data_IF_846757614019
#
_entry.id   IF_846757614019
#
_cell.length_a   1.000
_cell.length_b   1.000
_cell.length_c   1.000
_cell.angle_alpha   90.00
_cell.angle_beta   90.00
_cell.angle_gamma   90.00
#
_symmetry.space_group_name_H-M   'P 1'
#
loop_
_entity.id
_entity.type
_entity.pdbx_description
1 polymer ?
#
# COMPACT_ATOMS: atom_id res chain seq x y z
N UNK A 1 12.83 -11.69 13.06
CA UNK A 1 12.91 -10.42 12.53
C UNK A 1 12.33 -9.78 12.30
N UNK A 2 12.56 -8.36 12.50
CA UNK A 2 11.81 -6.89 12.05
C UNK A 2 11.71 -5.87 10.88
N UNK A 3 10.91 -5.57 10.39
CA UNK A 3 11.03 -5.13 8.48
C UNK A 3 10.09 -3.86 8.93
N UNK A 4 10.66 -2.65 8.26
CA UNK A 4 10.32 -1.37 9.33
C UNK A 4 9.79 -0.59 7.60
N UNK A 5 8.35 -0.26 7.47
CA UNK A 5 8.39 -0.25 5.70
C UNK A 5 7.81 1.60 5.48
N UNK A 6 7.41 1.84 7.05
CA UNK A 6 7.65 3.36 7.09
C UNK A 6 8.41 4.46 6.17
N UNK A 7 9.53 4.10 5.98
CA UNK A 7 10.50 4.51 5.22
C UNK A 7 10.25 4.18 3.71
N UNK A 8 9.34 3.18 3.41
CA UNK A 8 9.82 2.64 1.73
C UNK A 8 9.61 3.42 1.04
N UNK A 9 9.82 3.58 -0.20
CA UNK A 9 9.19 4.28 -1.51
C UNK A 9 8.52 3.08 -2.43
N UNK A 10 7.25 3.72 -2.32
CA UNK A 10 6.55 2.72 -3.59
C UNK A 10 6.85 3.13 -4.72
N UNK A 11 6.68 2.09 -5.84
CA UNK A 11 7.29 1.92 -7.08
C UNK A 11 5.98 3.13 -7.83
N UNK A 12 5.99 3.31 -9.12
CA UNK A 12 5.13 3.58 -10.25
C UNK A 12 3.22 3.17 -9.54
N UNK A 13 3.33 1.71 -9.36
CA UNK A 13 2.15 1.65 -9.10
C UNK A 13 1.45 1.20 -8.10
N UNK A 14 2.07 2.33 -6.89
CA UNK A 14 1.79 2.23 -5.40
C UNK A 14 2.36 1.00 -4.70
N UNK A 15 3.19 0.51 -5.06
CA UNK A 15 3.49 -1.03 -5.09
C UNK A 15 5.02 -0.51 -3.46
N UNK A 16 4.67 -1.35 -2.15
CA UNK A 16 6.23 -1.38 -1.77
C UNK A 16 6.78 -2.99 -1.89
N UNK A 17 8.36 -3.20 -2.49
CA UNK A 17 8.40 -4.44 -2.54
C UNK A 17 10.00 -4.78 -1.91
N UNK A 18 9.63 -5.96 -1.18
CA UNK A 18 10.97 -5.92 -0.19
C UNK A 18 11.32 -7.62 -0.23
N UNK A 19 12.66 -7.33 -0.16
CA UNK A 19 13.22 -9.00 -0.82
C UNK A 19 12.95 -10.00 0.65
N UNK A 20 12.58 -10.96 1.12
CA UNK A 20 12.89 -11.74 2.52
C UNK A 20 13.43 -12.91 2.33
N UNK A 21 14.37 -13.56 3.01
CA UNK A 21 14.94 -14.75 2.77
C UNK A 21 13.84 -15.89 3.47
N UNK A 22 14.03 -16.73 2.91
CA UNK A 22 13.02 -17.81 2.92
C UNK A 22 13.62 -18.38 4.48
N UNK A 23 14.72 -18.68 4.68
CA UNK A 23 15.61 -19.21 5.96
C UNK A 23 14.98 -17.71 7.37
N UNK A 24 14.85 -16.95 6.85
CA UNK A 24 14.02 -15.86 8.11
C UNK A 24 12.67 -16.26 8.22
N UNK A 25 11.80 -16.88 7.76
CA UNK A 25 10.58 -17.92 7.49
C UNK A 25 10.46 -18.87 8.48
N UNK A 26 11.87 -19.08 8.39
CA UNK A 26 12.20 -20.83 8.72
C UNK A 26 12.36 -20.85 10.49
N UNK A 27 13.01 -19.43 11.16
CA UNK A 27 13.02 -19.43 11.94
C UNK A 27 12.14 -19.08 13.17
N UNK A 28 12.13 -20.19 14.01
CA UNK A 28 10.83 -20.59 14.93
C UNK A 28 11.06 -19.21 15.78
N UNK A 29 10.85 -17.65 15.14
CA UNK A 29 11.00 -16.54 15.80
C UNK A 29 10.13 -15.76 15.32
N UNK A 30 8.79 -14.60 15.60
CA UNK A 30 7.96 -14.07 14.85
C UNK A 30 9.00 -12.92 13.63
N UNK A 31 8.45 -12.93 12.89
CA UNK A 31 8.61 -11.60 11.43
C UNK A 31 7.85 -10.71 11.89
N UNK A 32 7.92 -9.43 12.54
CA UNK A 32 7.39 -8.16 12.61
C UNK A 32 7.68 -6.98 11.52
N UNK A 33 6.17 -7.01 10.55
CA UNK A 33 6.58 -6.45 9.49
C UNK A 33 5.67 -4.57 10.48
N UNK A 34 6.18 -3.52 10.30
CA UNK A 34 5.86 -2.46 11.30
C UNK A 34 5.81 -1.54 10.20
N UNK A 35 5.02 -0.13 10.73
CA UNK A 35 4.93 1.08 9.76
C UNK A 35 3.83 1.30 8.79
N UNK A 36 2.65 0.15 8.99
CA UNK A 36 1.80 0.14 7.65
C UNK A 36 0.72 0.76 7.75
N UNK A 37 0.85 2.04 6.78
CA UNK A 37 -0.78 2.32 7.09
C UNK A 37 -1.58 1.94 6.68
N UNK A 38 -2.98 2.52 7.17
CA UNK A 38 -4.28 1.64 7.15
C UNK A 38 -4.56 1.72 5.37
N UNK A 39 -4.36 2.99 5.00
CA UNK A 39 -4.06 3.03 3.79
C UNK A 39 -3.49 3.04 2.94
N UNK A 40 -1.75 2.41 2.83
CA UNK A 40 -1.13 1.88 2.46
C UNK A 40 -1.68 1.22 1.12
N UNK A 41 -0.53 1.96 0.30
CA UNK A 41 -0.67 0.83 -0.92
C UNK A 41 -0.16 -1.14 -1.07
N UNK A 42 0.30 -1.78 -1.76
CA UNK A 42 0.45 -3.11 -1.51
C UNK A 42 1.85 -3.16 -1.51
N UNK A 43 2.14 -4.07 -0.18
CA UNK A 43 2.92 -4.23 0.15
C UNK A 43 3.68 -5.90 -0.06
N UNK A 44 4.41 -5.67 -0.92
CA UNK A 44 5.14 -7.18 -1.75
C UNK A 44 6.11 -7.55 -0.89
N UNK A 45 6.29 -8.82 -0.28
CA UNK A 45 7.41 -9.26 0.36
C UNK A 45 7.89 -11.08 -0.90
N UNK A 46 8.77 -10.63 -1.37
CA UNK A 46 9.28 -11.41 -2.24
C UNK A 46 10.10 -12.66 -1.48
N UNK A 47 9.59 -13.79 -1.31
CA UNK A 47 10.50 -14.76 -0.50
C UNK A 47 11.69 -15.01 -1.55
N UNK A 48 12.87 -15.08 -0.66
CA UNK A 48 13.99 -15.18 -2.27
C UNK A 48 15.18 -16.26 -1.59
N UNK A 49 15.73 -16.70 -2.01
CA UNK A 49 16.82 -17.44 -1.29
C UNK A 49 18.19 -16.97 -0.74
N UNK A 50 19.26 -17.41 -0.24
CA UNK A 50 19.96 -16.45 0.51
C UNK A 50 21.30 -15.75 -0.55
N UNK A 51 21.05 -16.16 -2.34
CA UNK A 51 21.61 -15.21 -2.78
C UNK A 51 20.71 -14.11 -3.42
N UNK A 52 19.79 -14.35 -3.14
CA UNK A 52 18.71 -13.20 -3.95
C UNK A 52 17.87 -13.69 -4.93
N UNK A 53 18.07 -14.62 -5.55
CA UNK A 53 17.21 -15.02 -6.82
C UNK A 53 15.52 -15.58 -5.81
N UNK A 54 14.68 -15.38 -6.71
CA UNK A 54 13.05 -16.17 -6.44
C UNK A 54 14.04 -17.54 -5.59
N UNK A 55 12.87 -18.08 -4.90
CA UNK A 55 12.79 -19.68 -4.08
C UNK A 55 12.25 -20.80 -4.84
N UNK A 56 12.89 -21.45 -4.75
CA UNK A 56 12.72 -22.65 -5.49
C UNK A 56 12.32 -23.70 -4.33
N UNK A 57 11.63 -25.00 -4.65
CA UNK A 57 11.49 -26.29 -3.40
C UNK A 57 10.70 -25.91 -2.56
N UNK A 58 11.29 -26.34 -0.87
CA UNK A 58 10.28 -26.11 0.01
C UNK A 58 10.63 -25.44 1.04
N UNK A 59 9.04 -24.41 1.30
CA UNK A 59 9.69 -23.51 2.45
C UNK A 59 8.59 -23.14 3.60
N UNK A 60 9.25 -23.75 4.98
CA UNK A 60 8.46 -24.12 5.76
C UNK A 60 8.00 -22.40 6.20
N UNK A 61 6.98 -21.74 6.61
CA UNK A 61 6.69 -20.44 7.29
C UNK A 61 6.26 -21.11 8.82
N UNK A 62 7.77 -21.56 9.29
CA UNK A 62 7.69 -21.64 10.83
C UNK A 62 7.49 -20.30 11.92
N UNK A 63 7.97 -19.17 11.25
CA UNK A 63 7.76 -17.98 12.09
C UNK A 63 6.21 -17.08 11.60
N UNK A 64 5.79 -17.17 13.25
CA UNK A 64 4.96 -16.10 13.26
C UNK A 64 4.82 -14.80 12.59
N UNK A 65 3.72 -14.49 11.66
CA UNK A 65 3.59 -13.24 11.60
C UNK A 65 3.07 -12.51 12.25
N UNK A 66 3.67 -11.06 12.31
CA UNK A 66 3.19 -9.87 13.09
C UNK A 66 2.82 -8.91 12.26
N UNK A 67 1.77 -8.10 11.91
CA UNK A 67 1.80 -6.97 11.55
C UNK A 67 1.10 -5.60 12.55
N UNK A 68 2.39 -4.71 12.48
CA UNK A 68 1.97 -3.24 12.99
C UNK A 68 1.72 -2.11 12.25
N UNK A 69 0.61 -1.21 12.38
CA UNK A 69 0.40 -0.44 11.76
C UNK A 69 0.70 0.98 12.78
N UNK A 70 0.92 2.15 11.88
CA UNK A 70 1.60 3.32 11.81
C UNK A 70 0.98 3.56 13.46
N UNK A 71 -0.24 3.36 13.64
CA UNK A 71 -0.99 4.00 14.92
C UNK A 71 -1.05 2.96 16.04
N UNK A 72 0.39 1.83 16.22
CA UNK A 72 0.69 0.80 16.85
C UNK A 72 0.14 -0.12 17.09
N UNK A 73 -1.34 0.05 16.50
CA UNK A 73 -1.94 -1.32 16.87
C UNK A 73 -1.12 -2.17 15.59
N UNK A 74 -1.53 -3.72 16.50
CA UNK A 74 -1.53 -5.18 15.97
C UNK A 74 -2.61 -5.75 15.32
N UNK A 75 -2.68 -6.58 13.89
CA UNK A 75 -3.55 -7.64 13.63
C UNK A 75 -3.05 -8.54 14.62
N UNK A 76 -4.22 -9.40 14.73
CA UNK A 76 -4.23 -10.67 15.45
C UNK A 76 -5.48 -10.69 13.97
N UNK A 77 -5.04 -12.78 13.75
CA UNK A 77 -6.06 -13.90 12.81
C UNK A 77 -7.38 -13.36 13.49
N UNK A 78 -8.46 -13.08 12.64
CA UNK A 78 -9.53 -13.36 13.25
C UNK A 78 -10.59 -12.68 12.47
N UNK A 79 -11.77 -13.11 12.09
CA UNK A 79 -13.21 -13.29 10.95
C UNK A 79 -13.23 -11.70 11.22
N UNK A 80 -13.60 -11.09 9.94
CA UNK A 80 -13.86 -9.78 9.84
C UNK A 80 -14.74 -9.54 7.94
N UNK A 81 -15.63 -7.99 8.35
CA UNK A 81 -15.90 -8.03 7.06
C UNK A 81 -15.34 -6.64 6.37
N UNK A 82 -14.27 -6.16 6.91
CA UNK A 82 -13.70 -5.16 6.45
C UNK A 82 -12.40 -5.19 6.13
N UNK A 83 -12.11 -5.16 4.87
CA UNK A 83 -10.70 -5.59 4.27
C UNK A 83 -9.64 -4.23 3.83
N UNK A 84 -10.23 -3.47 4.53
CA UNK A 84 -9.23 -1.44 4.08
C UNK A 84 -7.60 -1.97 4.37
N UNK A 85 -7.65 -3.08 5.65
CA UNK A 85 -5.75 -2.95 5.75
C UNK A 85 -5.50 -4.25 5.65
N UNK A 86 -5.58 -4.99 4.22
CA UNK A 86 -5.09 -6.01 3.92
C UNK A 86 -4.25 -6.11 2.73
N UNK A 87 -2.94 -5.26 2.74
CA UNK A 87 -2.21 -4.62 2.26
C UNK A 87 -1.06 -5.09 1.71
N UNK A 88 -0.69 -6.88 2.52
CA UNK A 88 -0.11 -7.69 2.64
C UNK A 88 0.44 -8.86 1.62
N UNK A 89 0.89 -8.79 0.45
CA UNK A 89 1.44 -9.95 -0.32
C UNK A 89 2.63 -11.06 -0.23
N UNK A 90 2.65 -12.15 0.37
CA UNK A 90 3.81 -12.41 -0.03
C UNK A 90 4.21 -13.90 -1.24
N UNK A 91 5.19 -13.37 -2.32
CA UNK A 91 5.15 -14.15 -3.24
C UNK A 91 6.27 -14.65 -3.16
N UNK A 92 5.79 -16.52 -2.87
CA UNK A 92 6.67 -17.57 -2.44
C UNK A 92 7.42 -18.00 -3.99
N UNK A 93 7.38 -16.56 -5.03
CA UNK A 93 8.50 -16.86 -6.20
C UNK A 93 8.30 -18.15 -7.07
N UNK A 94 9.08 -19.51 -6.98
CA UNK A 94 8.92 -20.54 -7.97
C UNK A 94 9.17 -21.96 -7.42
N UNK A 95 8.63 -21.42 -5.19
CA UNK A 95 8.34 -22.67 -4.81
C UNK A 95 7.42 -23.84 -5.05
N UNK A 96 7.82 -24.58 -4.65
CA UNK A 96 7.20 -26.25 -5.19
C UNK A 96 6.21 -26.63 -3.97
N UNK A 97 6.35 -26.11 -3.06
CA UNK A 97 5.95 -26.53 -1.85
C UNK A 97 5.81 -25.30 -0.70
N UNK A 98 4.76 -25.19 0.07
CA UNK A 98 4.75 -23.98 1.14
C UNK A 98 4.06 -24.68 2.20
N UNK A 99 4.81 -24.62 3.63
CA UNK A 99 3.84 -25.25 4.64
C UNK A 99 3.77 -24.27 6.10
N UNK A 100 2.33 -23.73 5.84
CA UNK A 100 2.18 -22.81 6.71
C UNK A 100 2.15 -23.53 8.30
N UNK A 101 3.07 -23.21 9.34
CA UNK A 101 3.01 -23.91 10.42
C UNK A 101 2.95 -22.86 11.41
N UNK A 102 3.11 -21.59 11.47
CA UNK A 102 2.52 -20.87 12.73
C UNK A 102 1.72 -20.05 12.29
N UNK A 103 0.49 -19.04 12.95
CA UNK A 103 -0.10 -18.28 12.45
C UNK A 103 0.51 -17.23 11.44
N UNK A 104 -0.17 -17.04 10.54
CA UNK A 104 -0.13 -16.21 9.02
C UNK A 104 -0.85 -14.99 8.66
N UNK A 105 -0.56 -14.37 8.48
CA UNK A 105 -0.88 -12.58 8.05
C UNK A 105 -0.38 -12.67 6.50
N UNK A 106 -1.50 -11.85 5.55
CA UNK A 106 -1.23 -11.84 4.56
C UNK A 106 -1.42 -12.61 3.32
N UNK A 107 -2.03 -11.95 2.25
CA UNK A 107 -2.02 -12.79 1.12
C UNK A 107 -0.94 -13.65 0.70
N UNK A 108 -1.12 -14.98 0.10
CA UNK A 108 -0.31 -16.15 -0.22
C UNK A 108 0.03 -15.90 -2.05
N UNK A 109 0.70 -15.53 -2.64
CA UNK A 109 1.06 -16.02 -4.13
C UNK A 109 2.06 -16.98 -3.94
N UNK A 110 1.92 -18.39 -4.19
CA UNK A 110 2.59 -19.27 -4.99
C UNK A 110 2.39 -20.41 -5.78
N UNK A 111 1.77 -19.99 -7.14
CA UNK A 111 1.08 -20.51 -8.26
C UNK A 111 1.68 -21.86 -8.82
N UNK A 112 3.33 -22.13 -7.96
CA UNK A 112 3.48 -23.58 -8.49
C UNK A 112 3.29 -24.52 -7.17
N UNK A 113 3.30 -23.77 -6.04
CA UNK A 113 3.25 -24.80 -5.14
C UNK A 113 2.21 -25.74 -4.28
N UNK A 114 2.28 -26.60 -3.81
CA UNK A 114 1.12 -27.39 -3.37
C UNK A 114 1.66 -26.41 -1.90
N UNK A 115 0.26 -26.26 -1.15
CA UNK A 115 0.22 -24.91 -0.11
C UNK A 115 -0.40 -26.26 0.93
N UNK A 116 -0.05 -26.06 2.03
CA UNK A 116 -0.14 -26.96 3.32
C UNK A 116 -0.56 -25.86 4.70
N UNK A 117 -1.43 -25.25 5.06
CA UNK A 117 -1.95 -24.62 5.89
C UNK A 117 -2.33 -25.83 7.45
N UNK A 118 -1.23 -25.44 7.63
CA UNK A 118 -1.04 -25.92 8.80
C UNK A 118 -1.98 -24.64 10.34
N UNK A 119 -2.10 -23.95 10.21
CA UNK A 119 -2.44 -22.73 11.45
C UNK A 119 -3.24 -21.74 10.88
N UNK A 120 -4.28 -21.13 11.80
CA UNK A 120 -4.43 -19.97 11.19
C UNK A 120 -3.89 -18.54 10.05
N UNK A 121 -4.63 -18.56 9.32
CA UNK A 121 -4.58 -17.82 7.99
C UNK A 121 -5.49 -16.96 8.01
N UNK A 122 -4.99 -15.41 7.70
CA UNK A 122 -5.87 -14.22 7.42
C UNK A 122 -4.92 -13.86 5.90
N UNK A 123 -6.26 -14.50 4.84
CA UNK A 123 -5.85 -13.63 3.67
C UNK A 123 -6.03 -14.45 2.05
N UNK A 124 -5.64 -14.29 1.04
CA UNK A 124 -5.94 -14.71 0.13
C UNK A 124 -4.85 -16.08 -0.13
N UNK A 125 -5.66 -17.38 -0.43
CA UNK A 125 -4.20 -18.17 -1.42
C UNK A 125 -4.63 -18.47 -2.78
N UNK A 126 -3.14 -18.10 -3.03
CA UNK A 126 -3.07 -18.66 -4.57
C UNK A 126 -2.26 -19.61 -4.34
N UNK A 127 -1.96 -20.75 -5.04
CA UNK A 127 -1.71 -22.29 -4.92
C UNK A 127 -2.18 -23.03 -6.11
N UNK A 128 -0.82 -24.06 -6.39
CA UNK A 128 -1.09 -25.21 -7.27
C UNK A 128 -2.32 -25.95 -6.76
N UNK A 129 -1.87 -26.52 -5.30
CA UNK A 129 -2.57 -27.07 -4.33
C UNK A 129 -2.77 -26.32 -3.42
N UNK A 130 -4.27 -26.35 -2.23
CA UNK A 130 -4.12 -25.94 -1.14
C UNK A 130 -5.00 -26.60 -0.10
N UNK A 131 -4.23 -26.75 0.75
CA UNK A 131 -4.62 -27.83 1.80
C UNK A 131 -5.26 -27.10 3.04
N UNK A 132 -6.19 -26.68 4.09
CA UNK A 132 -6.14 -26.22 4.68
C UNK A 132 -6.39 -27.14 6.34
N UNK A 133 -5.74 -27.37 6.79
CA UNK A 133 -5.62 -28.22 7.82
C UNK A 133 -5.71 -27.46 9.29
N UNK A 134 -6.22 -26.35 9.33
CA UNK A 134 -6.42 -25.41 10.38
C UNK A 134 -7.78 -24.36 10.06
N UNK A 135 -7.75 -23.00 9.81
CA UNK A 135 -8.56 -22.46 10.01
C UNK A 135 -8.02 -21.43 8.83
N UNK A 136 -8.59 -20.82 7.95
CA UNK A 136 -8.59 -19.56 6.95
C UNK A 136 -9.31 -17.96 7.25
N UNK A 137 -9.50 -17.20 7.70
CA UNK A 137 -10.04 -16.43 7.24
C UNK A 137 -9.84 -15.22 5.89
N UNK A 138 -11.61 -14.90 5.34
CA UNK A 138 -11.39 -13.84 4.18
C UNK A 138 -10.88 -12.49 4.90
N UNK A 139 -9.96 -12.05 4.23
CA UNK A 139 -8.98 -11.04 4.56
C UNK A 139 -8.72 -10.52 2.19
N UNK A 140 -8.74 -10.07 1.77
CA UNK A 140 -9.20 -9.85 0.64
C UNK A 140 -7.90 -9.11 0.64
N UNK A 141 -7.20 -9.17 -0.15
CA UNK A 141 -5.60 -8.20 -0.77
C UNK A 141 -6.70 -6.79 -1.44
N UNK A 142 -6.25 -5.76 -1.10
CA UNK A 142 -6.39 -4.55 -1.18
C UNK A 142 -5.38 -3.78 -2.30
N UNK A 143 -5.41 -2.65 -2.97
CA UNK A 143 -4.98 -2.06 -4.19
C UNK A 143 -4.41 -0.80 -2.80
N UNK A 144 -5.14 -0.40 -2.21
CA UNK A 144 -4.65 0.70 -1.04
C UNK A 144 -5.67 2.13 -1.76
N UNK A 145 -5.31 3.25 -0.98
CA UNK A 145 -5.64 4.31 -2.21
C UNK A 145 -4.53 4.53 -3.29
N UNK A 146 -4.95 4.63 -4.88
CA UNK A 146 -4.86 5.17 -5.83
C UNK A 146 -3.92 6.32 -5.71
N UNK A 147 -2.72 7.06 -5.66
CA UNK A 147 -2.30 8.28 -5.50
C UNK A 147 -2.93 9.15 -6.33
N UNK A 148 -3.57 10.45 -5.99
CA UNK A 148 -4.49 11.03 -7.59
C UNK A 148 -3.50 11.27 -8.15
N UNK A 149 -3.51 11.13 -9.62
CA UNK A 149 -2.55 11.92 -10.51
C UNK A 149 -2.21 13.19 -10.28
N UNK A 150 -1.28 14.03 -10.24
CA UNK A 150 -1.10 15.52 -9.82
C UNK A 150 -2.10 16.06 -11.01
N UNK A 151 -3.22 16.69 -10.70
CA UNK A 151 -4.03 17.91 -11.91
C UNK A 151 -2.89 18.22 -12.69
N UNK A 152 -3.00 18.47 -13.73
CA UNK A 152 -1.92 19.30 -14.84
C UNK A 152 -2.00 20.56 -13.66
N UNK A 153 -0.56 21.44 -14.08
CA UNK A 153 -0.72 22.40 -13.75
C UNK A 153 -2.17 23.53 -14.32
N UNK A 154 -2.44 24.49 -13.77
CA UNK A 154 -3.81 24.83 -14.47
C UNK A 154 -3.00 25.93 -14.91
N UNK A 155 -2.54 25.97 -16.16
CA UNK A 155 -2.30 27.31 -17.25
C UNK A 155 -2.72 28.42 -16.92
N UNK A 156 -1.68 29.51 -16.31
CA UNK A 156 -2.63 30.72 -15.95
C UNK A 156 -3.62 31.36 -17.18
N UNK A 157 -4.91 31.80 -17.25
CA UNK A 157 -5.29 32.46 -18.20
C UNK A 157 -5.31 33.44 -18.81
N UNK A 158 -4.33 33.88 -19.89
CA UNK A 158 -3.58 35.07 -20.49
C UNK A 158 -4.62 36.38 -19.82
N UNK A 159 -4.02 37.07 -19.72
CA UNK A 159 -4.16 38.46 -18.74
C UNK A 159 -5.31 38.56 -20.08
N UNK A 160 -6.30 39.21 -19.47
CA UNK A 160 -7.29 40.25 -20.67
C UNK A 160 -6.65 41.48 -21.26
N UNK A 161 -6.64 42.06 -22.15
CA UNK A 161 -6.16 43.13 -23.02
C UNK A 161 -6.28 44.46 -21.85
N UNK A 162 -5.17 45.40 -21.97
CA UNK A 162 -4.97 46.46 -20.94
C UNK A 162 -6.91 47.08 -21.96
N UNK A 163 -7.26 47.41 -20.73
CA UNK A 163 -8.62 48.83 -21.54
C UNK A 163 -8.01 50.19 -21.69
N UNK A 164 -7.73 50.12 -22.94
CA UNK A 164 -7.24 51.69 -23.35
C UNK A 164 -8.39 52.49 -22.76
N UNK A 165 -7.56 53.92 -22.36
CA UNK A 165 -8.34 54.73 -21.09
C UNK A 165 -9.27 55.70 -22.72
N UNK A 166 -10.27 56.05 -21.64
CA UNK A 166 -11.02 56.59 -23.00
C UNK A 166 -10.62 58.07 -22.84
N UNK A 167 -10.44 59.09 -23.94
CA UNK A 167 -10.02 60.38 -24.12
C UNK A 167 -10.96 60.87 -23.21
N UNK A 168 -10.61 61.75 -22.30
CA UNK A 168 -11.74 63.20 -21.19
C UNK A 168 -12.08 63.51 -21.96
N UNK A 169 -13.36 64.17 -21.89
CA UNK A 169 -14.19 65.26 -22.19
C UNK A 169 -13.97 66.68 -21.69
N UNK A 170 -13.85 67.62 -22.52
CA UNK A 170 -13.66 68.44 -22.63
C UNK A 170 -14.10 69.27 -21.08
N UNK A 171 -13.42 70.46 -20.29
CA UNK A 171 -14.48 70.70 -18.68
C UNK A 171 -15.57 71.55 -19.36
N UNK A 172 -16.44 71.37 -18.01
CA UNK A 172 -17.71 72.46 -18.27
C UNK A 172 -17.33 73.49 -17.41
N UNK A 173 -17.74 75.02 -18.31
CA UNK A 173 -17.45 76.22 -17.35
C UNK A 173 -18.26 76.29 -16.03
N UNK A 174 -18.12 76.69 -15.26
CA UNK A 174 -19.27 77.22 -13.59
C UNK A 174 -19.19 78.75 -14.22
N UNK A 175 -20.91 78.87 -14.45
CA UNK A 175 -21.32 80.33 -13.72
C UNK A 175 -21.19 80.65 -12.45
N UNK A 176 -20.53 81.81 -12.25
CA UNK A 176 -20.18 82.48 -11.20
C UNK A 176 -21.96 83.21 -10.70
N UNK A 177 -22.30 82.73 -9.66
CA UNK A 177 -23.92 83.44 -8.87
C UNK A 177 -23.09 84.54 -7.99
N UNK A 178 -23.21 85.78 -8.59
CA UNK A 178 -23.14 86.61 -7.32
C UNK A 178 -24.38 86.82 -6.30
N UNK A 179 -23.49 86.95 -5.11
CA UNK A 179 -24.17 87.52 -4.23
C UNK A 179 -24.75 89.45 -4.06
N UNK A 180 -26.11 89.26 -3.71
CA UNK A 180 -26.51 90.59 -3.29
C UNK A 180 -27.52 90.13 -1.96
N UNK A 181 -27.35 91.01 -1.15
CA UNK A 181 -28.28 91.72 0.04
C UNK A 181 -29.56 92.24 -0.69
#
# INVERSE_FOLDING_TARGET
RNIDVSGLKANDNNQTIIDIKASDLEENTPISIKGIAKNSGPIILNVVNNNDDPITGTVNVNSKIQLIYTDGTTRSNHETEDFSDAHILWNFGQSTEVNVNDPFQGSVLAPKADISVGQNLDGNIIGNSVTINAESHRWDFQQGDTPSKPSAPVTPSKPSAPVTPSKPSAPVTRQANRARQ
#
